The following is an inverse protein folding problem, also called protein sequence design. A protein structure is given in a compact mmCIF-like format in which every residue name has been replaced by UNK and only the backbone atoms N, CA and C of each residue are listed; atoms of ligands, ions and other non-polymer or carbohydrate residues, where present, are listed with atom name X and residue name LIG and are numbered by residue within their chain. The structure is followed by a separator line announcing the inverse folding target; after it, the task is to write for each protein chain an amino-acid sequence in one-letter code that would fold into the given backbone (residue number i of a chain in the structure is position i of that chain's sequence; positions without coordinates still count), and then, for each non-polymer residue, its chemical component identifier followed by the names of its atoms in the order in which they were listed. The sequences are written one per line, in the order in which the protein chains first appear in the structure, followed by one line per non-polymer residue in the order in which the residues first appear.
data_IF_524856984874
#
_entry.id   IF_524856984874
#
_cell.length_a   1.000
_cell.length_b   1.000
_cell.length_c   1.000
_cell.angle_alpha   90.00
_cell.angle_beta   90.00
_cell.angle_gamma   90.00
#
_symmetry.space_group_name_H-M   'P 1'
#
loop_
_entity.id
_entity.type
_entity.pdbx_description
1 polymer ?
#
# COMPACT_ATOMS: atom_id res chain seq x y z
N UNK A 1 28.74 61.49 -33.89
CA UNK A 1 27.95 60.99 -34.67
C UNK A 1 27.19 60.79 -34.20
N UNK A 2 25.96 61.98 -34.42
CA UNK A 2 24.33 61.40 -34.40
C UNK A 2 23.46 60.80 -33.28
N UNK A 3 23.30 60.74 -32.08
CA UNK A 3 21.24 61.17 -31.87
C UNK A 3 20.33 60.23 -32.27
N UNK A 4 20.26 60.21 -30.84
CA UNK A 4 18.49 59.81 -30.52
C UNK A 4 17.45 61.06 -31.54
N UNK A 5 16.14 60.54 -31.52
CA UNK A 5 15.33 59.52 -30.28
C UNK A 5 13.82 59.10 -30.72
N UNK A 6 12.77 58.97 -30.01
CA UNK A 6 11.69 57.92 -30.10
C UNK A 6 10.14 58.79 -30.68
N UNK A 7 9.16 58.43 -30.92
CA UNK A 7 8.13 59.21 -31.11
C UNK A 7 6.90 57.92 -30.53
N UNK A 8 6.28 59.07 -29.27
CA UNK A 8 5.42 58.41 -28.52
C UNK A 8 3.92 59.77 -28.60
N UNK A 9 2.73 59.57 -28.77
CA UNK A 9 1.63 60.35 -28.86
C UNK A 9 0.47 59.14 -28.31
N UNK A 10 -0.11 59.24 -27.41
CA UNK A 10 -1.20 59.63 -26.71
C UNK A 10 -2.71 59.70 -27.34
N UNK A 11 -3.80 59.95 -27.16
CA UNK A 11 -4.70 59.89 -25.91
C UNK A 11 -6.50 59.91 -26.02
N UNK A 12 -6.61 58.85 -25.11
CA UNK A 12 -8.25 58.98 -24.87
C UNK A 12 -9.14 58.70 -25.44
N UNK A 13 -10.40 57.51 -25.31
CA UNK A 13 -11.71 57.83 -24.28
C UNK A 13 -12.58 57.14 -24.38
N UNK A 14 -13.03 56.33 -22.92
CA UNK A 14 -14.07 55.60 -22.85
C UNK A 14 -15.12 56.36 -22.92
N UNK A 15 -16.32 55.73 -23.14
CA UNK A 15 -17.34 54.88 -22.17
C UNK A 15 -18.03 53.46 -22.32
N UNK A 16 -18.04 52.82 -21.06
CA UNK A 16 -19.49 52.06 -20.72
C UNK A 16 -20.21 52.16 -20.82
N UNK A 17 -21.77 51.28 -20.71
CA UNK A 17 -21.96 50.03 -20.41
C UNK A 17 -22.88 48.81 -20.77
N UNK A 18 -23.18 48.10 -20.45
CA UNK A 18 -24.25 47.00 -20.24
C UNK A 18 -24.30 45.88 -20.90
N UNK A 19 -24.40 44.83 -19.98
CA UNK A 19 -24.68 43.26 -19.69
C UNK A 19 -25.81 43.27 -20.99
N UNK A 20 -25.85 41.89 -20.99
CA UNK A 20 -27.08 40.76 -21.15
C UNK A 20 -26.08 39.11 -21.65
N UNK A 21 -26.47 38.17 -20.52
CA UNK A 21 -26.50 36.83 -20.99
C UNK A 21 -27.19 36.54 -21.78
N UNK A 22 -26.95 35.35 -23.23
CA UNK A 22 -28.49 34.68 -23.50
C UNK A 22 -27.59 33.39 -24.28
N UNK A 23 -27.93 32.31 -23.62
CA UNK A 23 -27.73 30.68 -23.46
C UNK A 23 -27.97 30.49 -25.27
N UNK A 24 -27.06 29.93 -25.76
CA UNK A 24 -26.92 29.35 -27.24
C UNK A 24 -27.38 27.24 -27.01
N UNK A 25 -28.57 27.48 -27.65
CA UNK A 25 -29.34 25.98 -27.58
C UNK A 25 -29.00 25.05 -29.06
N UNK A 26 -27.99 23.93 -29.21
CA UNK A 26 -27.58 23.24 -30.38
C UNK A 26 -29.09 22.80 -31.46
N UNK A 27 -29.11 23.58 -32.59
CA UNK A 27 -29.78 22.76 -33.92
C UNK A 27 -29.00 21.73 -34.39
N UNK A 28 -30.03 21.06 -35.14
CA UNK A 28 -30.49 19.78 -35.57
C UNK A 28 -29.33 18.71 -36.10
N UNK A 29 -29.87 17.55 -35.83
CA UNK A 29 -29.27 16.03 -36.29
C UNK A 29 -29.00 16.19 -37.92
N UNK A 30 -28.07 15.58 -38.39
CA UNK A 30 -28.41 14.89 -39.74
C UNK A 30 -28.15 12.82 -39.39
N UNK A 31 -28.92 11.91 -39.81
CA UNK A 31 -29.01 10.51 -40.03
C UNK A 31 -27.89 10.23 -40.88
N UNK A 32 -27.41 9.02 -40.69
CA UNK A 32 -27.20 7.86 -42.04
C UNK A 32 -26.42 6.89 -41.16
N UNK A 33 -26.65 5.84 -41.01
CA UNK A 33 -26.35 4.17 -41.15
C UNK A 33 -25.32 4.06 -41.37
N UNK A 34 -24.81 3.16 -40.02
CA UNK A 34 -24.65 1.56 -40.42
C UNK A 34 -24.59 0.77 -39.33
N UNK A 35 -26.02 -0.40 -39.05
CA UNK A 35 -25.65 -1.16 -37.88
C UNK A 35 -25.35 -2.36 -38.09
N UNK A 36 -24.60 -2.65 -37.15
CA UNK A 36 -24.69 -4.61 -37.00
C UNK A 36 -24.48 -4.74 -35.64
N UNK A 37 -25.32 -5.27 -35.13
CA UNK A 37 -25.40 -5.98 -34.04
C UNK A 37 -24.65 -5.72 -32.78
N UNK A 38 -25.44 -4.79 -31.64
CA UNK A 38 -24.88 -5.59 -30.29
C UNK A 38 -26.38 -5.38 -29.47
N UNK A 39 -26.96 -6.89 -28.80
CA UNK A 39 -27.54 -7.03 -28.17
C UNK A 39 -28.04 -5.98 -27.05
N UNK A 40 -29.59 -5.94 -26.47
CA UNK A 40 -30.01 -5.32 -25.96
C UNK A 40 -29.87 -4.95 -24.77
N UNK A 41 -29.07 -3.69 -23.89
CA UNK A 41 -29.19 -3.32 -22.48
C UNK A 41 -30.54 -2.56 -22.53
N UNK A 42 -31.52 -2.89 -21.51
CA UNK A 42 -32.23 -2.06 -21.22
C UNK A 42 -31.89 -0.59 -20.60
N UNK A 43 -32.73 0.78 -21.19
CA UNK A 43 -32.46 1.86 -20.59
C UNK A 43 -33.28 1.80 -19.20
N UNK A 44 -32.66 1.51 -18.19
CA UNK A 44 -32.70 2.26 -16.44
C UNK A 44 -31.76 3.61 -16.68
N UNK A 45 -32.44 4.62 -16.23
CA UNK A 45 -31.85 5.47 -15.98
C UNK A 45 -31.06 5.94 -14.94
N UNK A 46 -29.69 5.63 -14.70
CA UNK A 46 -29.29 5.64 -13.70
C UNK A 46 -29.33 7.03 -12.77
N UNK A 47 -29.64 7.40 -11.58
CA UNK A 47 -29.69 9.16 -11.34
C UNK A 47 -28.09 9.04 -11.50
N UNK A 48 -28.25 10.64 -12.04
CA UNK A 48 -27.15 11.24 -12.00
C UNK A 48 -26.76 11.53 -10.27
N UNK A 49 -25.66 10.73 -10.08
CA UNK A 49 -24.74 11.21 -8.80
C UNK A 49 -23.92 12.25 -9.00
N UNK A 50 -24.60 13.35 -8.23
CA UNK A 50 -24.20 14.33 -7.90
C UNK A 50 -22.86 14.41 -7.46
N UNK A 51 -21.36 14.90 -8.64
CA UNK A 51 -20.76 15.25 -7.82
C UNK A 51 -20.85 15.96 -6.31
N UNK A 52 -20.17 15.22 -5.80
CA UNK A 52 -19.58 15.84 -4.65
C UNK A 52 -18.26 16.98 -4.28
N UNK A 53 -18.63 17.85 -4.19
CA UNK A 53 -17.67 18.48 -4.54
C UNK A 53 -16.42 18.55 -2.88
N UNK A 54 -15.23 18.26 -3.31
CA UNK A 54 -14.49 18.28 -2.02
C UNK A 54 -14.90 19.68 -2.01
N UNK A 55 -14.70 19.80 -0.20
CA UNK A 55 -13.55 19.71 0.90
C UNK A 55 -13.89 19.07 1.82
N UNK A 56 -13.18 18.00 2.09
CA UNK A 56 -13.36 17.36 3.57
C UNK A 56 -11.27 17.88 3.74
N UNK A 57 -11.35 19.44 4.01
CA UNK A 57 -10.00 20.06 4.66
C UNK A 57 -10.75 21.37 5.23
N UNK A 58 -11.43 21.03 6.33
CA UNK A 58 -11.65 22.05 7.02
C UNK A 58 -12.87 21.72 8.24
N UNK A 59 -12.43 20.66 8.71
CA UNK A 59 -13.62 20.10 9.88
C UNK A 59 -12.75 19.61 10.92
N UNK A 60 -11.55 20.40 11.45
CA UNK A 60 -11.06 20.42 12.96
C UNK A 60 -10.83 21.78 13.50
N UNK A 61 -12.04 22.73 13.28
CA UNK A 61 -12.07 23.97 14.12
C UNK A 61 -13.46 24.31 14.74
N UNK A 62 -14.14 24.43 15.50
CA UNK A 62 -15.20 23.45 16.65
C UNK A 62 -15.49 23.27 17.59
N UNK A 63 -14.44 23.02 18.77
CA UNK A 63 -14.42 22.85 20.20
C UNK A 63 -12.92 23.33 20.05
N UNK A 64 -12.65 24.08 20.95
CA UNK A 64 -11.30 24.12 21.74
C UNK A 64 -11.33 22.80 23.12
N UNK A 65 -10.72 21.83 22.40
CA UNK A 65 -10.40 20.69 23.76
C UNK A 65 -9.11 21.60 24.62
N UNK A 66 -9.01 21.21 25.58
CA UNK A 66 -7.19 21.84 25.86
C UNK A 66 -6.19 21.06 24.71
N UNK A 67 -5.50 22.12 24.54
CA UNK A 67 -4.70 21.60 23.42
C UNK A 67 -3.42 20.86 24.38
N UNK A 68 -4.14 19.12 23.96
CA UNK A 68 -3.63 17.89 24.16
C UNK A 68 -2.16 17.95 23.78
N UNK A 69 -1.07 17.23 24.60
CA UNK A 69 -0.11 16.82 23.97
C UNK A 69 -0.01 16.59 22.65
N UNK A 70 0.49 16.80 21.40
CA UNK A 70 0.93 16.02 20.27
C UNK A 70 1.42 14.36 20.23
N UNK A 71 0.60 13.60 20.67
CA UNK A 71 1.26 12.21 20.73
C UNK A 71 1.39 11.42 19.71
N UNK A 72 2.72 11.13 19.44
CA UNK A 72 3.14 10.51 18.47
C UNK A 72 3.47 8.84 19.10
N UNK A 73 2.91 8.03 17.96
CA UNK A 73 3.13 6.69 17.85
C UNK A 73 4.71 6.24 18.12
N UNK A 74 5.18 5.35 18.25
CA UNK A 74 6.69 4.72 18.45
C UNK A 74 6.76 4.23 17.08
N UNK A 75 7.99 3.75 17.02
CA UNK A 75 7.80 2.94 15.46
C UNK A 75 7.80 1.62 15.67
N UNK A 76 8.31 1.32 16.46
CA UNK A 76 7.99 -0.40 16.60
C UNK A 76 6.59 -0.95 17.07
N UNK A 77 5.58 0.48 17.42
CA UNK A 77 4.32 -0.10 17.67
C UNK A 77 3.70 0.11 19.70
N UNK A 78 5.27 -0.23 20.31
CA UNK A 78 5.45 -0.27 21.56
C UNK A 78 4.87 0.64 22.20
N UNK A 79 4.22 0.34 23.76
CA UNK A 79 3.52 1.80 24.25
C UNK A 79 2.15 2.10 23.67
N UNK A 80 1.11 1.57 22.55
CA UNK A 80 -0.03 1.66 21.97
C UNK A 80 -1.21 1.90 23.27
N UNK A 81 -1.03 0.48 23.75
CA UNK A 81 -1.76 0.17 24.96
C UNK A 81 -0.88 0.08 25.98
N UNK A 82 -1.55 1.35 27.04
CA UNK A 82 -0.89 1.45 28.65
C UNK A 82 -1.26 0.93 29.57
N UNK A 83 -1.85 -0.52 29.49
CA UNK A 83 -1.96 -1.91 30.56
C UNK A 83 -1.19 -2.69 30.01
N UNK A 84 -0.75 -2.40 28.52
CA UNK A 84 -0.02 -3.90 27.87
C UNK A 84 1.31 -3.60 26.69
N UNK A 85 2.03 -2.63 27.06
CA UNK A 85 2.53 -1.47 26.00
C UNK A 85 3.27 -2.42 25.05
N UNK A 86 3.44 -4.02 25.23
CA UNK A 86 4.35 -4.61 24.33
C UNK A 86 3.23 -5.33 23.31
N UNK A 87 1.87 -5.28 23.23
CA UNK A 87 0.87 -5.55 22.54
C UNK A 87 1.05 -4.80 20.84
N UNK A 88 0.90 -5.50 20.24
CA UNK A 88 1.30 -5.28 19.01
C UNK A 88 2.27 -4.70 18.42
N UNK A 89 3.28 -4.45 19.22
CA UNK A 89 4.73 -4.28 18.95
C UNK A 89 5.94 -5.36 18.20
N UNK A 90 6.41 -4.78 17.00
CA UNK A 90 7.34 -5.41 15.88
C UNK A 90 7.66 -6.55 17.25
N UNK A 91 7.89 -7.47 17.01
CA UNK A 91 8.75 -8.42 17.35
C UNK A 91 7.67 -9.52 18.55
N UNK A 92 6.88 -9.56 18.29
CA UNK A 92 5.83 -9.39 18.99
C UNK A 92 5.32 -11.04 18.81
N UNK A 93 4.91 -12.00 19.09
CA UNK A 93 4.27 -13.34 19.08
C UNK A 93 2.94 -13.20 18.46
N UNK A 94 2.72 -13.65 16.87
CA UNK A 94 1.41 -13.80 16.44
C UNK A 94 0.39 -13.89 17.41
N UNK A 95 -0.75 -13.88 17.15
CA UNK A 95 -1.71 -14.47 18.43
C UNK A 95 -2.32 -15.56 17.22
N UNK A 96 -3.57 -16.62 18.29
CA UNK A 96 -4.33 -17.61 17.81
C UNK A 96 -5.72 -17.65 17.95
N UNK A 97 -6.44 -18.14 17.02
CA UNK A 97 -7.99 -17.98 17.04
C UNK A 97 -8.05 -19.51 17.37
N UNK A 98 -7.47 -20.32 17.32
CA UNK A 98 -7.28 -21.78 17.89
C UNK A 98 -6.25 -22.59 17.76
N UNK A 99 -5.96 -23.60 18.92
CA UNK A 99 -4.91 -24.23 19.36
C UNK A 99 -4.11 -24.67 18.02
N UNK A 100 -2.57 -24.97 18.42
CA UNK A 100 -1.38 -25.05 17.35
C UNK A 100 -1.81 -26.43 17.07
N UNK A 101 -1.76 -27.06 15.97
CA UNK A 101 -1.89 -28.45 15.12
C UNK A 101 -0.77 -29.03 14.55
N UNK A 102 0.18 -29.14 15.47
CA UNK A 102 1.90 -29.55 15.04
C UNK A 102 1.32 -30.85 15.73
N UNK A 103 2.26 -31.88 14.62
CA UNK A 103 2.41 -33.27 14.87
C UNK A 103 2.56 -33.52 15.76
N UNK A 104 3.69 -32.93 16.64
CA UNK A 104 3.81 -33.61 18.26
C UNK A 104 3.16 -32.55 18.98
N UNK A 105 2.64 -31.77 18.90
CA UNK A 105 1.65 -30.71 19.74
C UNK A 105 2.54 -29.89 20.07
N UNK A 106 3.82 -29.77 19.50
CA UNK A 106 4.83 -28.71 19.68
C UNK A 106 5.46 -27.69 18.74
N UNK A 107 6.12 -28.27 17.59
CA UNK A 107 6.78 -28.16 16.83
C UNK A 107 6.67 -28.54 15.55
N UNK A 108 6.76 -29.65 15.91
CA UNK A 108 6.92 -30.45 14.45
C UNK A 108 5.61 -30.41 13.42
N UNK A 109 5.82 -29.55 12.18
CA UNK A 109 5.00 -29.15 11.23
C UNK A 109 4.15 -30.55 10.86
N UNK A 110 2.55 -30.36 10.96
CA UNK A 110 2.22 -31.65 9.91
C UNK A 110 2.40 -31.65 8.15
N UNK A 111 2.95 -32.28 7.47
CA UNK A 111 2.92 -32.49 5.97
C UNK A 111 4.36 -32.63 6.15
N UNK A 112 4.92 -31.85 4.55
CA UNK A 112 6.13 -32.32 4.23
C UNK A 112 6.09 -33.34 3.72
N UNK A 113 8.07 -34.38 3.51
CA UNK A 113 8.33 -34.96 3.27
C UNK A 113 7.64 -36.56 3.54
N UNK A 114 7.48 -36.71 4.99
CA UNK A 114 7.13 -37.80 5.44
C UNK A 114 5.41 -37.78 5.88
N UNK A 115 4.49 -37.83 5.28
CA UNK A 115 3.04 -37.49 5.83
C UNK A 115 2.12 -38.27 5.03
N UNK A 116 0.79 -38.34 5.87
CA UNK A 116 -0.38 -39.48 5.21
C UNK A 116 -1.33 -37.90 4.59
N UNK A 117 -0.57 -36.61 4.50
CA UNK A 117 -1.32 -35.50 3.96
C UNK A 117 -0.76 -35.11 2.97
N UNK A 118 -1.73 -34.99 2.02
CA UNK A 118 -1.25 -34.22 0.18
C UNK A 118 -0.57 -33.45 0.78
N UNK A 119 0.35 -33.41 -0.67
CA UNK A 119 1.23 -32.24 -0.57
C UNK A 119 0.96 -31.15 -0.85
N UNK A 120 1.39 -29.70 -0.78
CA UNK A 120 0.57 -28.70 -0.95
C UNK A 120 0.96 -28.45 -2.57
N UNK A 121 1.34 -29.00 -3.36
CA UNK A 121 1.58 -28.40 -4.68
C UNK A 121 0.66 -29.45 -4.94
N UNK A 122 -0.07 -30.77 -4.86
CA UNK A 122 -1.01 -31.52 -5.00
C UNK A 122 -2.36 -31.18 -5.26
N UNK A 123 -2.33 -30.28 -3.54
CA UNK A 123 -3.72 -29.53 -3.49
C UNK A 123 -3.87 -28.06 -4.47
N UNK A 124 -2.57 -27.63 -4.26
CA UNK A 124 -2.62 -26.21 -5.76
C UNK A 124 -3.18 -27.02 -6.97
N UNK A 125 -2.75 -27.62 -7.06
CA UNK A 125 -3.13 -28.57 -8.66
C UNK A 125 -4.18 -28.83 -9.00
N UNK A 126 -5.13 -29.28 -7.88
CA UNK A 126 -6.07 -30.18 -7.70
C UNK A 126 -7.49 -29.05 -7.63
N UNK A 127 -6.97 -27.55 -7.01
CA UNK A 127 -7.98 -26.33 -6.46
C UNK A 127 -7.39 -25.34 -7.22
N UNK A 128 -6.41 -24.80 -7.44
CA UNK A 128 -5.76 -23.27 -7.97
C UNK A 128 -5.81 -23.44 -9.30
N UNK A 129 -5.94 -23.99 -10.02
CA UNK A 129 -5.37 -23.79 -11.27
C UNK A 129 -6.33 -23.06 -11.97
N UNK A 130 -5.88 -21.79 -12.57
CA UNK A 130 -6.72 -20.97 -13.03
C UNK A 130 -6.89 -21.24 -15.06
N UNK A 131 -7.59 -21.65 -15.50
CA UNK A 131 -7.53 -22.43 -16.87
C UNK A 131 -7.89 -20.74 -17.76
N UNK A 132 -8.60 -19.97 -17.54
CA UNK A 132 -9.04 -18.87 -17.76
C UNK A 132 -9.20 -17.47 -17.27
N UNK A 133 -9.18 -15.90 -17.49
CA UNK A 133 -9.11 -14.80 -16.84
C UNK A 133 -10.62 -15.11 -16.30
N UNK A 134 -10.58 -14.74 -14.90
CA UNK A 134 -11.98 -14.69 -14.22
C UNK A 134 -12.16 -13.20 -13.87
N UNK A 135 -12.95 -12.34 -14.32
CA UNK A 135 -12.74 -11.03 -13.23
C UNK A 135 -13.76 -10.49 -12.86
N UNK A 136 -13.14 -9.62 -11.11
CA UNK A 136 -13.94 -9.72 -10.03
C UNK A 136 -15.46 -9.30 -10.66
N UNK A 137 -16.41 -9.94 -9.84
CA UNK A 137 -17.96 -9.72 -9.88
C UNK A 137 -18.62 -8.44 -9.78
N UNK A 138 -17.82 -7.35 -8.74
CA UNK A 138 -17.86 -6.20 -8.51
C UNK A 138 -17.46 -5.01 -9.06
N UNK A 139 -16.63 -5.42 -10.29
CA UNK A 139 -16.09 -4.81 -11.04
C UNK A 139 -15.17 -4.35 -10.11
N UNK A 140 -14.78 -4.63 -9.36
CA UNK A 140 -13.22 -4.11 -8.32
C UNK A 140 -11.73 -4.22 -9.30
N UNK A 141 -11.53 -3.23 -8.89
CA UNK A 141 -10.26 -3.23 -10.26
C UNK A 141 -8.58 -3.89 -8.94
N UNK A 142 -7.83 -3.79 -10.31
CA UNK A 142 -7.01 -4.02 -9.16
C UNK A 142 -5.93 -3.48 -8.43
N UNK A 143 -6.42 -2.15 -8.18
CA UNK A 143 -6.11 -1.55 -6.75
C UNK A 143 -6.84 -2.08 -5.04
N UNK A 144 -8.09 -2.97 -5.78
CA UNK A 144 -8.36 -3.87 -4.39
C UNK A 144 -7.10 -5.02 -4.12
N UNK A 145 -6.35 -5.59 -5.07
CA UNK A 145 -5.67 -6.53 -4.63
C UNK A 145 -4.22 -5.51 -3.92
N UNK A 146 -3.95 -4.56 -5.00
CA UNK A 146 -3.00 -4.13 -4.65
C UNK A 146 -2.55 -3.13 -2.84
N UNK A 147 -3.87 -2.55 -3.02
CA UNK A 147 -3.81 -1.84 -1.30
C UNK A 147 -3.88 -3.16 -0.60
N UNK A 148 -4.28 -4.24 -0.88
CA UNK A 148 -4.28 -5.33 0.41
C UNK A 148 -3.31 -5.94 0.53
N UNK A 149 -2.15 -5.90 -0.65
CA UNK A 149 -0.52 -6.23 -0.25
C UNK A 149 -0.41 -5.28 -0.06
N UNK A 150 -0.30 -3.63 -0.05
CA UNK A 150 0.02 -2.93 0.65
C UNK A 150 0.04 -2.57 1.99
N UNK A 151 -1.25 -2.76 2.38
CA UNK A 151 -1.69 -2.90 4.10
C UNK A 151 -0.92 -4.08 4.60
N UNK A 152 -1.00 -5.68 4.25
CA UNK A 152 -0.76 -6.42 4.88
C UNK A 152 1.09 -6.12 4.97
N UNK A 153 1.76 -5.88 4.42
CA UNK A 153 2.90 -4.78 4.60
C UNK A 153 3.28 -4.24 5.71
N UNK A 154 1.82 -3.51 6.22
CA UNK A 154 2.11 -2.55 7.41
C UNK A 154 0.92 -3.49 8.68
N UNK A 155 1.21 -4.92 8.61
CA UNK A 155 0.21 -5.43 9.76
C UNK A 155 0.95 -6.60 9.73
N UNK A 156 1.59 -7.32 9.14
CA UNK A 156 2.67 -8.97 9.16
C UNK A 156 3.05 -8.90 8.06
N UNK A 157 4.57 -9.59 8.76
CA UNK A 157 5.73 -10.11 8.06
C UNK A 157 6.34 -11.35 9.19
N UNK A 158 6.00 -12.40 8.34
CA UNK A 158 7.09 -13.74 9.42
C UNK A 158 8.32 -14.17 8.51
N UNK A 159 8.83 -13.27 9.02
CA UNK A 159 10.79 -14.05 8.47
C UNK A 159 11.14 -15.35 8.56
N UNK A 160 11.79 -15.99 7.31
CA UNK A 160 12.40 -17.38 7.68
C UNK A 160 13.53 -17.44 8.33
N UNK A 161 12.94 -18.23 9.10
CA UNK A 161 14.39 -18.88 10.18
C UNK A 161 15.78 -18.61 9.79
N UNK A 162 16.39 -18.30 10.75
CA UNK A 162 18.42 -18.00 10.84
C UNK A 162 18.48 -19.01 11.86
N UNK A 163 19.27 -20.10 11.85
CA UNK A 163 19.88 -21.17 10.36
C UNK A 163 18.48 -21.15 9.72
N UNK A 164 18.54 -21.29 8.40
CA UNK A 164 17.16 -21.76 7.88
C UNK A 164 16.42 -22.95 8.54
N UNK A 165 15.69 -23.77 8.51
CA UNK A 165 14.85 -24.45 8.65
C UNK A 165 13.98 -25.51 7.73
N UNK A 166 14.36 -26.27 6.91
CA UNK A 166 13.98 -26.50 5.47
C UNK A 166 13.02 -27.09 5.82
N UNK A 167 11.55 -27.32 4.86
CA UNK A 167 10.29 -27.81 5.23
C UNK A 167 9.95 -27.94 3.74
N UNK A 168 10.64 -28.25 3.05
CA UNK A 168 10.43 -29.08 1.43
C UNK A 168 8.99 -29.47 1.59
N UNK A 169 8.43 -28.82 0.15
CA UNK A 169 7.09 -29.34 -0.47
C UNK A 169 7.51 -30.58 -1.46
N UNK A 170 7.09 -31.49 -1.20
CA UNK A 170 7.10 -32.90 -2.31
C UNK A 170 6.17 -32.24 -3.73
N UNK A 171 7.16 -32.72 -4.88
CA UNK A 171 6.28 -32.84 -5.74
C UNK A 171 5.49 -34.00 -6.20
N UNK A 172 4.33 -34.14 -6.65
CA UNK A 172 3.65 -35.14 -7.76
C UNK A 172 4.69 -35.68 -8.69
N UNK A 173 4.98 -37.30 -8.69
CA UNK A 173 5.79 -37.20 -9.89
C UNK A 173 5.00 -36.89 -11.00
N UNK A 174 3.78 -36.91 -11.32
CA UNK A 174 3.15 -36.73 -12.52
C UNK A 174 2.96 -34.95 -12.56
N UNK A 175 3.51 -34.12 -11.93
CA UNK A 175 4.01 -32.51 -12.38
C UNK A 175 5.02 -32.38 -13.60
N UNK A 176 4.24 -32.06 -14.36
CA UNK A 176 4.84 -31.69 -15.63
C UNK A 176 5.54 -30.51 -15.93
N UNK A 177 5.84 -29.53 -14.47
CA UNK A 177 6.07 -28.33 -14.15
C UNK A 177 7.28 -28.33 -13.62
N UNK A 178 7.18 -29.06 -12.35
CA UNK A 178 8.34 -29.29 -11.24
C UNK A 178 9.09 -30.29 -11.47
N UNK A 179 8.21 -31.64 -11.91
CA UNK A 179 9.05 -33.02 -12.25
C UNK A 179 9.11 -33.66 -13.74
N UNK A 180 9.45 -32.42 -14.69
CA UNK A 180 9.53 -33.19 -16.39
C UNK A 180 9.93 -34.28 -16.64
N UNK A 181 10.72 -35.16 -15.56
CA UNK A 181 11.13 -36.18 -15.81
C UNK A 181 10.32 -37.48 -15.26
N UNK A 182 9.12 -37.20 -14.64
CA UNK A 182 8.60 -37.87 -13.25
C UNK A 182 9.83 -38.83 -12.77
N UNK A 183 10.79 -38.22 -11.72
CA UNK A 183 11.73 -38.74 -10.87
C UNK A 183 10.89 -39.36 -9.35
N UNK A 184 9.68 -38.56 -9.19
CA UNK A 184 9.32 -39.06 -8.10
C UNK A 184 10.28 -38.58 -7.02
N UNK A 185 11.36 -37.73 -7.14
CA UNK A 185 11.92 -36.92 -6.39
C UNK A 185 12.03 -35.80 -5.97
N UNK A 186 12.24 -34.68 -6.88
CA UNK A 186 11.74 -33.17 -7.41
C UNK A 186 10.63 -32.55 -5.79
N UNK A 187 11.27 -31.45 -5.37
CA UNK A 187 10.89 -30.57 -4.29
C UNK A 187 10.39 -29.06 -4.73
N UNK A 188 9.85 -28.59 -4.20
CA UNK A 188 9.82 -27.08 -3.66
C UNK A 188 10.62 -27.18 -2.74
N UNK A 189 11.09 -26.03 -2.86
CA UNK A 189 12.21 -24.99 -1.44
C UNK A 189 11.50 -24.80 -0.22
N UNK A 190 11.06 -24.70 0.53
CA UNK A 190 10.36 -24.09 1.64
C UNK A 190 11.04 -24.09 3.24
N UNK A 191 11.35 -22.93 3.52
CA UNK A 191 11.88 -22.71 5.08
C UNK A 191 11.14 -22.45 5.93
N UNK A 192 10.80 -23.06 7.55
CA UNK A 192 9.85 -22.21 8.23
C UNK A 192 10.37 -21.30 8.49
N UNK A 193 9.81 -20.28 9.11
CA UNK A 193 9.54 -19.50 9.87
C UNK A 193 10.25 -18.92 11.17
N UNK A 194 11.02 -17.50 11.67
CA UNK A 194 11.02 -17.25 12.52
C UNK A 194 9.68 -17.60 13.71
N UNK A 195 10.51 -17.92 15.35
CA UNK A 195 9.60 -17.98 15.84
C UNK A 195 10.03 -18.09 16.90
N UNK A 196 9.26 -18.08 18.10
CA UNK A 196 9.38 -18.03 19.74
C UNK A 196 8.90 -19.60 20.05
N UNK A 197 9.05 -19.91 21.46
CA UNK A 197 8.76 -21.05 21.92
C UNK A 197 8.74 -20.87 23.48
N UNK A 198 8.47 -19.79 23.91
CA UNK A 198 7.96 -19.38 25.01
C UNK A 198 7.35 -19.87 25.93
N UNK A 199 6.23 -19.96 25.07
CA UNK A 199 4.66 -20.87 25.67
C UNK A 199 5.17 -22.40 26.03
N UNK A 200 6.13 -22.93 25.57
CA UNK A 200 6.47 -24.65 25.52
C UNK A 200 5.77 -24.99 24.20
N UNK A 201 5.01 -23.97 23.61
CA UNK A 201 4.48 -24.36 21.92
C UNK A 201 4.99 -23.29 21.22
N UNK A 202 5.32 -23.85 19.63
CA UNK A 202 5.94 -22.69 18.98
C UNK A 202 5.11 -21.71 18.51
N UNK A 203 5.56 -20.46 18.02
CA UNK A 203 4.57 -19.60 17.91
C UNK A 203 5.31 -19.00 17.01
N UNK A 204 4.51 -18.00 15.67
CA UNK A 204 5.51 -17.30 14.95
C UNK A 204 5.63 -15.79 15.21
N UNK A 205 6.73 -15.20 14.79
CA UNK A 205 6.76 -13.64 15.55
C UNK A 205 6.57 -12.78 13.83
N UNK A 206 6.09 -12.02 14.71
CA UNK A 206 5.46 -10.52 13.69
C UNK A 206 6.92 -9.85 13.39
N UNK A 207 7.43 -9.47 12.55
CA UNK A 207 8.50 -8.38 12.24
C UNK A 207 8.47 -7.26 12.23
N UNK A 208 7.26 -7.04 11.92
CA UNK A 208 6.34 -5.38 11.74
C UNK A 208 5.41 -5.25 12.77
N UNK A 209 4.96 -4.16 13.47
CA UNK A 209 3.98 -3.50 14.20
C UNK A 209 2.68 -3.97 13.29
N UNK A 210 1.75 -4.70 14.42
CA UNK A 210 0.32 -4.97 14.39
C UNK A 210 -0.57 -3.91 14.04
N UNK A 211 -0.25 -2.60 14.09
CA UNK A 211 -1.37 -1.63 13.88
C UNK A 211 -1.04 -1.37 12.19
N UNK A 212 -1.78 -0.07 11.85
CA UNK A 212 -2.22 0.55 10.55
C UNK A 212 -1.32 1.43 10.98
N UNK A 213 0.11 1.66 10.75
CA UNK A 213 0.42 3.20 11.75
C UNK A 213 0.93 3.49 10.28
N UNK A 214 1.66 2.85 9.23
CA UNK A 214 2.01 3.49 7.58
C UNK A 214 3.58 2.73 8.32
N UNK A 215 3.77 1.83 9.00
CA UNK A 215 5.46 1.44 9.23
C UNK A 215 5.58 0.63 7.99
N UNK A 216 5.00 0.69 6.79
CA UNK A 216 5.40 0.10 5.39
C UNK A 216 6.25 1.21 4.66
N UNK A 217 5.93 2.28 5.58
CA UNK A 217 6.60 3.47 4.79
C UNK A 217 7.53 3.84 5.67
N UNK A 218 7.56 4.27 7.27
CA UNK A 218 8.28 4.92 7.81
C UNK A 218 9.19 3.40 8.84
N UNK A 219 8.89 2.44 8.32
CA UNK A 219 9.25 1.15 9.47
C UNK A 219 8.92 0.81 10.60
N UNK A 220 9.64 -0.63 11.28
CA UNK A 220 8.81 -1.18 12.11
C UNK A 220 10.36 -0.92 12.92
N UNK A 221 11.54 -0.55 12.51
CA UNK A 221 12.75 -0.22 13.82
C UNK A 221 13.37 1.33 13.67
N UNK A 222 13.66 1.61 14.81
CA UNK A 222 14.30 2.82 14.59
C UNK A 222 14.97 3.61 14.14
N UNK A 223 16.22 2.44 13.44
CA UNK A 223 17.43 2.64 12.65
C UNK A 223 16.93 2.71 11.33
N UNK A 224 15.99 1.89 10.53
CA UNK A 224 15.30 1.86 9.60
C UNK A 224 14.91 3.19 9.23
N UNK A 225 13.97 3.84 10.33
CA UNK A 225 13.45 5.08 10.28
C UNK A 225 14.28 6.13 10.14
N UNK A 226 15.04 6.24 10.64
CA UNK A 226 16.20 7.52 11.16
C UNK A 226 16.74 7.10 9.46
N UNK A 227 17.16 6.12 8.77
CA UNK A 227 17.86 6.16 7.83
C UNK A 227 16.97 6.76 6.25
N UNK A 228 15.38 6.51 6.63
CA UNK A 228 14.29 7.05 5.77
C UNK A 228 14.14 8.24 5.69
N UNK A 229 14.36 8.84 6.74
CA UNK A 229 14.28 10.51 6.96
C UNK A 229 15.22 11.41 5.99
N UNK A 230 14.84 12.39 5.28
CA UNK A 230 15.92 13.81 5.04
C UNK A 230 16.28 14.25 6.07
N UNK A 231 17.26 14.82 5.90
CA UNK A 231 18.27 15.60 6.57
C UNK A 231 18.48 17.18 5.97
N UNK A 232 17.19 17.23 5.28
CA UNK A 232 16.62 18.93 5.25
C UNK A 232 16.21 20.13 6.22
N UNK A 233 16.01 19.53 6.76
CA UNK A 233 15.52 20.46 8.08
C UNK A 233 14.15 20.52 7.70
N UNK A 234 13.52 19.74 6.77
CA UNK A 234 12.59 20.20 6.19
C UNK A 234 10.67 19.05 6.42
N UNK A 235 11.15 18.20 7.64
CA UNK A 235 10.31 17.26 8.09
C UNK A 235 9.95 15.91 7.19
N UNK A 236 10.95 15.82 6.00
CA UNK A 236 10.69 15.26 5.00
C UNK A 236 10.97 13.67 5.20
N UNK A 237 10.45 12.72 4.23
CA UNK A 237 11.16 11.24 3.65
C UNK A 237 12.42 11.55 2.80
N UNK A 238 13.43 10.80 2.60
CA UNK A 238 14.56 11.20 1.45
C UNK A 238 13.57 10.57 0.31
N UNK A 239 13.92 11.06 -0.56
CA UNK A 239 12.86 10.27 -2.43
C UNK A 239 14.26 10.36 -3.08
N UNK A 240 13.92 9.78 -3.98
CA UNK A 240 15.70 9.40 -4.79
C UNK A 240 15.36 10.17 -6.29
N UNK A 241 15.90 10.15 -7.34
CA UNK A 241 15.34 10.98 -8.53
C UNK A 241 14.15 10.88 -9.10
N UNK A 242 13.58 12.26 -9.89
CA UNK A 242 12.81 12.45 -10.45
C UNK A 242 12.80 11.89 -11.76
N UNK A 243 11.63 11.12 -12.14
CA UNK A 243 11.49 10.60 -13.45
C UNK A 243 9.97 10.68 -13.65
N UNK A 244 10.27 11.77 -14.69
CA UNK A 244 8.81 12.35 -15.83
C UNK A 244 8.41 13.80 -14.72
N UNK A 245 9.43 13.84 -13.86
CA UNK A 245 9.15 15.28 -12.73
C UNK A 245 8.96 15.00 -11.60
N UNK A 246 8.83 13.82 -11.33
CA UNK A 246 8.12 13.47 -9.96
C UNK A 246 9.11 12.14 -9.95
N UNK A 247 9.69 12.50 -8.09
CA UNK A 247 10.46 11.81 -7.35
C UNK A 247 10.30 10.09 -7.42
N UNK A 248 10.93 9.57 -7.18
CA UNK A 248 10.63 8.35 -6.99
C UNK A 248 10.69 7.61 -5.84
N UNK A 249 11.20 6.79 -4.99
CA UNK A 249 11.83 6.00 -3.83
C UNK A 249 13.37 6.38 -4.22
N UNK A 250 14.06 6.27 -2.86
CA UNK A 250 16.01 6.45 -2.79
C UNK A 250 16.07 4.71 -2.92
N UNK A 251 17.04 4.64 -3.83
CA UNK A 251 17.89 3.47 -3.46
C UNK A 251 18.80 2.82 -2.61
N UNK A 252 18.38 1.41 -2.07
CA UNK A 252 19.02 1.11 -0.81
C UNK A 252 20.60 1.35 -0.92
N UNK A 253 21.54 2.38 -0.99
CA UNK A 253 22.97 2.61 -0.76
C UNK A 253 23.15 2.45 0.72
N UNK A 254 22.42 2.19 1.66
CA UNK A 254 22.58 2.40 2.64
C UNK A 254 22.76 0.84 3.25
N UNK A 255 22.74 -0.04 2.53
CA UNK A 255 22.76 -1.34 3.33
C UNK A 255 21.90 -2.35 4.15
N UNK A 256 20.48 -1.50 3.78
CA UNK A 256 19.66 -2.00 5.02
C UNK A 256 18.96 -3.34 4.25
N UNK A 257 18.46 -4.32 5.28
CA UNK A 257 18.00 -5.34 5.04
C UNK A 257 16.46 -5.50 3.72
N UNK A 258 16.56 -6.12 2.55
CA UNK A 258 15.51 -6.23 1.07
C UNK A 258 15.20 -7.33 0.73
N UNK A 259 14.03 -7.69 0.82
CA UNK A 259 14.15 -9.23 0.04
C UNK A 259 14.21 -9.28 -1.09
N UNK A 260 14.07 -10.40 -1.93
CA UNK A 260 14.50 -10.81 -3.32
C UNK A 260 15.84 -10.05 -3.84
N UNK A 261 16.24 -9.64 -3.09
CA UNK A 261 17.79 -8.88 -3.60
C UNK A 261 18.41 -7.89 -2.43
N UNK A 262 19.45 -7.70 -2.26
CA UNK A 262 20.13 -6.75 -1.60
C UNK A 262 21.11 -5.82 -2.98
N UNK A 263 21.03 -4.75 -2.78
CA UNK A 263 21.93 -3.53 -4.23
C UNK A 263 21.64 -2.29 -4.12
N UNK A 264 22.49 -1.90 -4.42
CA UNK A 264 22.53 -0.10 -4.82
C UNK A 264 21.40 -0.31 -6.25
N UNK A 265 20.93 -1.04 -6.49
CA UNK A 265 19.78 -0.65 -7.63
C UNK A 265 18.11 -1.34 -7.18
N UNK A 266 17.99 -1.78 -6.04
CA UNK A 266 17.33 -1.82 -4.86
C UNK A 266 16.15 -0.55 -4.71
N UNK A 267 15.08 -0.42 -4.58
CA UNK A 267 14.90 1.18 -3.87
C UNK A 267 14.18 0.35 -2.43
N UNK A 268 14.60 1.69 -1.63
CA UNK A 268 14.30 1.33 -0.14
C UNK A 268 12.93 1.64 0.44
N UNK A 269 12.13 1.93 1.27
CA UNK A 269 10.84 1.96 2.15
C UNK A 269 11.36 1.32 3.32
N UNK A 270 9.72 1.55 4.47
CA UNK A 270 9.52 1.16 6.03
C UNK A 270 9.77 -0.21 5.77
N UNK A 271 9.34 -1.62 4.68
CA UNK A 271 8.83 -2.72 4.57
C UNK A 271 10.19 -3.38 3.90
N UNK A 272 10.91 -4.46 3.82
CA UNK A 272 11.50 -4.94 3.50
C UNK A 272 11.58 -5.29 1.95
N UNK A 273 10.11 -5.78 1.99
CA UNK A 273 9.47 -6.37 0.58
C UNK A 273 8.72 -5.23 -0.56
N UNK A 274 9.50 -4.21 -0.49
CA UNK A 274 9.04 -3.00 -1.29
C UNK A 274 9.18 -3.35 -2.57
N UNK A 275 10.25 -3.96 -2.94
CA UNK A 275 10.14 -4.20 -4.55
C UNK A 275 10.21 -5.56 -4.85
N UNK A 276 8.83 -5.88 -4.25
CA UNK A 276 8.17 -7.39 -4.72
C UNK A 276 7.65 -7.27 -6.07
N UNK A 277 6.69 -6.05 -6.75
CA UNK A 277 6.64 -5.74 -7.78
C UNK A 277 6.46 -4.51 -7.85
N UNK A 278 6.39 -3.69 -9.19
CA UNK A 278 6.54 -2.47 -9.44
C UNK A 278 5.35 -2.29 -9.14
N UNK A 279 3.68 -2.01 -8.87
CA UNK A 279 3.09 -1.47 -8.48
C UNK A 279 3.15 -1.42 -7.20
N UNK A 280 3.25 -2.13 -5.90
CA UNK A 280 4.00 -1.74 -4.80
C UNK A 280 5.12 -0.72 -4.84
N UNK A 281 6.07 -1.05 -5.65
CA UNK A 281 6.60 -0.07 -5.38
C UNK A 281 6.32 1.49 -6.10
N UNK A 282 4.91 1.43 -6.61
CA UNK A 282 4.11 2.82 -6.97
C UNK A 282 3.71 2.81 -5.63
N UNK A 283 2.86 2.02 -4.87
CA UNK A 283 2.06 2.33 -3.50
C UNK A 283 3.03 3.08 -2.86
N UNK A 284 4.16 2.73 -2.42
CA UNK A 284 5.08 3.00 -1.18
C UNK A 284 5.64 4.33 -1.69
N UNK A 285 5.61 4.69 -3.36
CA UNK A 285 6.20 6.47 -3.74
C UNK A 285 5.44 6.93 -3.58
N UNK A 286 3.76 6.44 -3.81
CA UNK A 286 3.13 7.42 -3.52
C UNK A 286 2.27 8.20 -2.01
N UNK A 287 2.72 6.89 -0.94
CA UNK A 287 2.79 7.59 0.25
C UNK A 287 3.54 8.64 0.75
N UNK A 288 5.22 8.22 0.02
CA UNK A 288 6.39 8.59 0.41
C UNK A 288 6.25 10.28 -0.29
N UNK A 289 5.29 10.43 -1.53
CA UNK A 289 5.59 11.63 -1.98
C UNK A 289 4.34 12.52 -0.79
N UNK A 290 3.18 11.69 -0.78
CA UNK A 290 2.13 12.45 0.17
C UNK A 290 2.59 13.08 1.55
N UNK A 291 3.49 12.31 1.95
CA UNK A 291 4.42 12.96 3.29
C UNK A 291 5.00 13.83 3.05
N UNK A 292 5.97 14.16 1.51
CA UNK A 292 6.84 15.26 1.23
C UNK A 292 5.54 16.45 1.06
N UNK A 293 4.34 15.93 0.87
CA UNK A 293 3.39 17.28 0.22
C UNK A 293 2.97 17.97 1.42
N UNK A 294 2.68 16.91 2.75
CA UNK A 294 2.27 17.63 3.69
C UNK A 294 3.57 18.05 4.38
N UNK A 295 4.36 17.40 4.70
CA UNK A 295 5.69 18.57 5.15
C UNK A 295 5.84 19.44 4.59
N UNK A 296 6.02 19.88 3.30
CA UNK A 296 5.75 20.76 2.38
C UNK A 296 4.50 22.02 2.65
N UNK A 297 3.45 21.60 3.16
CA UNK A 297 2.10 22.29 3.46
C UNK A 297 2.10 23.01 4.75
N UNK A 298 3.17 22.17 5.65
CA UNK A 298 3.07 22.85 7.11
C UNK A 298 4.00 23.28 7.34
N UNK A 299 5.21 23.27 6.89
CA UNK A 299 6.47 24.29 6.43
C UNK A 299 5.86 25.31 5.78
N UNK A 300 5.53 25.79 4.81
CA UNK A 300 4.83 26.78 4.16
C UNK A 300 3.93 27.65 5.08
N UNK A 301 2.79 27.00 5.80
CA UNK A 301 2.26 27.44 7.08
C UNK A 301 2.60 27.93 8.09
N UNK A 302 3.91 27.26 8.24
CA UNK A 302 4.26 27.99 9.72
C UNK A 302 5.44 29.26 9.07
N UNK A 303 5.52 29.23 7.97
CA UNK A 303 6.76 30.25 6.79
C UNK A 303 5.53 31.26 6.85
N UNK A 304 4.22 31.21 6.69
CA UNK A 304 3.28 32.06 6.74
C UNK A 304 2.42 32.74 7.61
N UNK A 305 3.09 32.34 8.92
CA UNK A 305 2.66 32.79 10.09
C UNK A 305 1.39 32.26 10.94
N UNK A 306 1.17 31.14 10.62
CA UNK A 306 -0.01 30.87 10.51
C UNK A 306 0.07 30.29 12.47
N UNK A 307 -0.77 31.11 13.54
CA UNK A 307 -0.47 31.21 14.91
C UNK A 307 -0.91 29.88 15.73
N UNK A 308 -1.82 29.39 15.17
CA UNK A 308 -2.48 28.17 15.53
C UNK A 308 -1.61 27.08 15.36
N UNK A 309 -0.61 27.05 13.99
CA UNK A 309 0.17 25.54 13.70
C UNK A 309 1.17 26.38 14.46
N UNK A 310 2.13 27.43 14.78
CA UNK A 310 3.17 28.11 15.16
C UNK A 310 3.43 27.48 17.08
N UNK A 311 1.78 27.97 17.76
CA UNK A 311 1.42 27.56 19.07
C UNK A 311 1.72 26.04 19.14
N UNK A 312 1.16 24.98 18.14
CA UNK A 312 1.23 23.65 18.42
C UNK A 312 2.55 23.20 18.27
N UNK A 313 3.55 23.70 17.61
CA UNK A 313 4.74 23.32 17.17
C UNK A 313 5.41 23.54 18.36
N UNK A 314 5.27 25.07 18.76
CA UNK A 314 6.20 25.02 20.12
C UNK A 314 5.89 24.54 21.32
N UNK A 315 4.58 24.02 21.60
CA UNK A 315 4.12 23.30 22.54
C UNK A 315 4.56 22.00 22.91
N UNK A 316 4.46 21.36 21.51
CA UNK A 316 5.11 19.67 20.87
C UNK A 316 6.92 19.69 21.42
N UNK A 317 7.44 20.98 21.39
CA UNK A 317 8.72 21.35 21.24
C UNK A 317 9.12 21.41 22.70
N UNK A 318 8.27 21.66 23.44
CA UNK A 318 8.52 22.30 24.67
C UNK A 318 8.08 21.15 25.36
N UNK A 319 7.72 20.18 25.48
CA UNK A 319 7.15 18.90 25.87
C UNK A 319 8.31 17.95 25.82
N UNK A 320 8.81 17.42 27.87
CA UNK A 320 10.17 16.62 27.39
C UNK A 320 9.10 15.57 27.27
N UNK A 321 10.18 14.63 26.34
CA UNK A 321 9.91 12.93 26.20
C UNK A 321 8.82 12.79 25.75
N UNK A 322 8.56 13.33 24.41
CA UNK A 322 7.35 12.89 23.51
C UNK A 322 8.39 12.74 22.05
N UNK A 323 9.57 13.15 22.23
CA UNK A 323 10.05 12.29 20.43
C UNK A 323 10.17 13.34 19.57
N UNK A 324 9.69 15.10 19.98
CA UNK A 324 9.67 16.09 19.45
C UNK A 324 10.80 17.29 20.18
N UNK A 325 12.12 17.46 18.92
CA UNK A 325 13.32 18.41 19.88
C UNK A 325 13.25 19.23 18.84
N UNK A 326 12.55 19.83 17.50
CA UNK A 326 12.80 20.19 16.51
C UNK A 326 11.52 20.59 15.92
N UNK A 327 11.29 22.02 14.65
CA UNK A 327 10.38 21.97 13.63
C UNK A 327 10.66 21.20 12.91
N UNK A 328 11.71 20.33 12.64
CA UNK A 328 12.12 19.11 11.74
C UNK A 328 11.18 18.32 12.65
N UNK A 329 11.42 17.76 13.63
CA UNK A 329 10.51 16.33 13.92
C UNK A 329 8.94 16.84 13.93
N UNK A 330 8.76 17.73 14.54
CA UNK A 330 7.59 18.44 14.18
C UNK A 330 6.73 18.35 13.03
N UNK A 331 7.21 18.78 11.79
CA UNK A 331 6.71 18.28 10.39
C UNK A 331 6.90 17.29 9.72
N UNK A 332 8.01 16.07 10.49
CA UNK A 332 7.89 14.90 9.87
C UNK A 332 7.21 13.88 10.82
N UNK A 333 6.77 14.26 12.51
CA UNK A 333 5.65 13.42 13.02
C UNK A 333 4.37 14.05 12.91
N UNK A 334 3.74 15.32 12.60
CA UNK A 334 2.69 15.46 11.78
C UNK A 334 2.72 15.01 10.38
N UNK A 335 3.12 14.96 9.83
CA UNK A 335 3.06 14.37 8.03
C UNK A 335 2.70 13.19 8.43
N UNK A 336 3.82 12.08 8.92
CA UNK A 336 3.82 11.18 9.35
C UNK A 336 2.15 10.44 9.49
N UNK A 337 1.50 11.39 11.12
CA UNK A 337 0.04 11.07 11.74
C UNK A 337 -0.74 11.42 10.76
N UNK A 338 -0.76 12.28 9.61
CA UNK A 338 -1.50 12.16 8.59
C UNK A 338 -1.96 11.29 7.58
N UNK A 339 -0.55 10.58 7.21
CA UNK A 339 -0.79 9.49 6.13
C UNK A 339 -1.10 8.44 7.12
N UNK A 340 -0.53 8.12 8.19
CA UNK A 340 -1.26 7.31 8.66
C UNK A 340 -2.71 6.89 9.02
N UNK A 341 -2.91 8.46 9.38
CA UNK A 341 -4.26 8.13 9.10
C UNK A 341 -5.33 8.07 7.86
N UNK A 342 -5.24 8.86 6.65
CA UNK A 342 -5.13 8.07 5.53
C UNK A 342 -5.00 7.37 5.07
N UNK A 343 -4.16 6.25 5.77
CA UNK A 343 -4.47 4.85 5.20
C UNK A 343 -5.16 4.08 6.02
N UNK A 344 -5.72 4.33 7.04
CA UNK A 344 -6.51 3.68 8.08
C UNK A 344 -8.15 4.16 7.30
N UNK A 345 -8.70 5.62 7.13
CA UNK A 345 -9.57 5.90 6.47
C UNK A 345 -9.89 5.14 5.00
N UNK A 346 -8.50 5.43 4.61
CA UNK A 346 -8.88 4.34 3.20
C UNK A 346 -9.09 3.19 3.31
N UNK A 347 -8.59 2.42 4.41
CA UNK A 347 -8.33 0.76 4.93
C UNK A 347 -10.24 0.80 5.13
N UNK A 348 -10.75 1.59 5.83
CA UNK A 348 -11.99 0.91 7.06
C UNK A 348 -13.33 1.99 6.31
N UNK A 349 -13.25 2.69 5.15
CA UNK A 349 -14.42 3.44 4.44
C UNK A 349 -14.36 2.98 3.06
N UNK A 350 -13.25 2.31 2.32
CA UNK A 350 -13.17 1.97 0.93
C UNK A 350 -12.62 0.95 0.52
N UNK A 351 -11.36 0.81 1.02
CA UNK A 351 -11.08 -0.46 0.98
C UNK A 351 -12.04 -2.25 1.48
N UNK A 352 -12.42 -2.25 3.13
CA UNK A 352 -12.86 -3.12 3.63
C UNK A 352 -14.40 -3.06 2.99
N UNK A 353 -15.39 -2.26 2.43
CA UNK A 353 -16.42 -2.31 2.04
C UNK A 353 -16.40 -2.94 0.57
N UNK A 354 -15.80 -2.73 0.20
CA UNK A 354 -15.74 -3.42 -0.76
C UNK A 354 -15.09 -4.75 -0.84
N UNK A 355 -14.02 -5.36 -0.19
CA UNK A 355 -13.51 -6.26 0.01
C UNK A 355 -14.97 -7.52 0.55
N UNK A 356 -15.31 -6.43 1.69
CA UNK A 356 -16.44 -7.93 3.14
C UNK A 356 -17.71 -7.41 2.68
N UNK A 357 -17.68 -5.93 2.09
CA UNK A 357 -19.28 -5.44 2.15
C UNK A 357 -19.73 -4.69 2.55
N UNK A 358 -20.58 -3.50 2.11
CA UNK A 358 -20.73 -2.05 2.94
C UNK A 358 -20.66 -1.90 5.20
N UNK A 359 -21.42 -3.21 5.36
CA UNK A 359 -21.89 -3.09 6.40
C UNK A 359 -21.26 -4.44 7.37
N UNK A 360 -19.90 -5.01 6.63
CA UNK A 360 -19.14 -6.04 7.44
C UNK A 360 -18.15 -5.35 8.97
N UNK A 361 -18.47 -3.94 9.17
CA UNK A 361 -17.98 -3.63 10.50
C UNK A 361 -19.30 -2.96 10.99
N UNK A 362 -19.05 -2.92 12.11
CA UNK A 362 -19.96 -1.98 12.61
C UNK A 362 -19.79 -0.84 12.89
N UNK A 363 -20.11 0.34 13.46
CA UNK A 363 -19.65 1.58 13.62
C UNK A 363 -18.29 2.12 14.52
N UNK A 364 -18.04 2.44 14.28
CA UNK A 364 -16.34 2.86 15.68
C UNK A 364 -17.08 3.11 17.08
N UNK A 365 -16.68 2.31 18.15
CA UNK A 365 -17.38 2.27 19.13
C UNK A 365 -16.41 3.62 20.07
N UNK A 366 -15.38 3.89 19.79
CA UNK A 366 -14.22 4.38 20.69
C UNK A 366 -13.32 3.17 20.97
N UNK A 367 -11.90 3.78 21.49
CA UNK A 367 -10.91 2.72 21.67
C UNK A 367 -10.74 1.80 23.28
N UNK A 368 -11.10 0.77 23.30
CA UNK A 368 -10.91 -0.27 24.30
C UNK A 368 -9.76 -0.90 24.26
N UNK A 369 -9.09 -0.47 25.69
CA UNK A 369 -7.80 -0.84 26.24
C UNK A 369 -7.71 -2.39 26.65
N UNK A 370 -8.99 -3.07 26.69
CA UNK A 370 -9.02 -4.58 26.87
C UNK A 370 -8.57 -5.27 25.40
N UNK A 371 -8.60 -4.82 24.19
CA UNK A 371 -8.31 -5.48 23.51
C UNK A 371 -7.01 -5.75 22.62
N UNK A 372 -6.51 -6.57 22.71
CA UNK A 372 -5.38 -7.18 22.24
C UNK A 372 -5.47 -6.82 20.37
N UNK A 373 -4.57 -6.44 20.32
CA UNK A 373 -4.42 -5.59 18.72
C UNK A 373 -3.57 -6.55 17.89
N UNK A 374 -2.47 -7.29 18.54
CA UNK A 374 -1.83 -8.37 18.19
C UNK A 374 -2.94 -9.13 16.35
N UNK A 375 -1.87 -9.16 15.34
CA UNK A 375 -2.21 -10.21 14.38
C UNK A 375 -2.57 -11.19 14.76
N UNK A 376 -3.34 -12.42 14.46
CA UNK A 376 -3.70 -13.70 14.57
C UNK A 376 -2.77 -14.42 13.04
N UNK A 377 -2.05 -15.68 13.78
CA UNK A 377 -1.47 -16.27 12.79
C UNK A 377 -2.35 -17.12 11.88
N UNK A 378 -3.90 -17.28 11.98
CA UNK A 378 -5.04 -17.55 10.92
C UNK A 378 -5.10 -16.07 10.33
N UNK A 379 -4.69 -15.43 10.39
CA UNK A 379 -5.00 -13.99 9.45
C UNK A 379 -4.09 -13.28 8.71
N UNK A 380 -2.64 -13.56 8.97
CA UNK A 380 -1.19 -13.63 8.69
C UNK A 380 -1.29 -14.68 7.56
N UNK A 381 -1.49 -16.00 8.10
CA UNK A 381 -0.69 -17.20 7.33
C UNK A 381 -1.77 -17.18 5.97
N UNK A 382 -3.54 -17.36 6.33
CA UNK A 382 -4.48 -17.85 5.52
C UNK A 382 -5.31 -17.05 5.15
N UNK A 383 -6.17 -16.21 6.07
CA UNK A 383 -7.31 -15.37 5.89
C UNK A 383 -6.83 -14.35 4.95
N UNK A 384 -6.26 -13.50 5.43
CA UNK A 384 -5.42 -12.29 4.44
C UNK A 384 -4.89 -12.67 3.27
N UNK A 385 -4.26 -13.67 3.06
CA UNK A 385 -3.72 -14.12 1.84
C UNK A 385 -5.17 -14.42 0.31
N UNK A 386 -6.17 -14.29 0.66
CA UNK A 386 -6.77 -13.75 -0.51
C UNK A 386 -6.23 -13.14 -1.60
N UNK A 387 -6.11 -12.01 -1.23
CA UNK A 387 -5.58 -11.66 -2.45
C UNK A 387 -5.07 -11.70 -3.37
N UNK A 388 -3.85 -13.00 -3.13
CA UNK A 388 -3.34 -13.42 -4.40
C UNK A 388 -4.48 -14.17 -5.12
N UNK A 389 -5.63 -14.31 -4.92
CA UNK A 389 -6.76 -15.16 -5.92
C UNK A 389 -7.38 -13.82 -6.96
N UNK A 390 -6.63 -12.59 -6.48
CA UNK A 390 -7.75 -11.26 -7.21
C UNK A 390 -6.36 -10.83 -8.32
N UNK A 391 -5.23 -11.34 -8.04
CA UNK A 391 -4.22 -11.09 -9.13
C UNK A 391 -4.24 -11.20 -10.72
N UNK A 392 -4.16 -10.01 -11.36
CA UNK A 392 -3.70 -10.20 -13.02
C UNK A 392 -2.49 -11.03 -12.88
N UNK A 393 -2.58 -11.62 -14.38
CA UNK A 393 -1.49 -11.16 -14.78
C UNK A 393 -0.84 -10.57 -15.54
N UNK A 394 -1.42 -9.78 -15.68
CA UNK A 394 -0.74 -8.14 -16.05
C UNK A 394 -0.45 -7.01 -15.14
N UNK A 395 0.02 -6.28 -14.94
CA UNK A 395 -0.22 -5.09 -14.97
C UNK A 395 0.48 -3.91 -16.03
N UNK A 396 -0.79 -3.25 -16.40
CA UNK A 396 -1.14 -2.01 -17.36
C UNK A 396 -0.37 -0.67 -16.94
N UNK A 397 0.30 0.01 -18.21
CA UNK A 397 0.92 0.88 -17.91
C UNK A 397 -0.01 2.03 -18.42
N UNK A 398 -1.01 2.62 -18.06
CA UNK A 398 -1.93 3.54 -18.71
C UNK A 398 -1.44 5.34 -18.43
N UNK A 399 -1.02 6.22 -19.85
CA UNK A 399 -0.84 7.22 -19.80
C UNK A 399 -2.43 8.54 -19.58
N UNK A 400 -2.15 9.55 -19.24
CA UNK A 400 -3.01 10.29 -19.40
C UNK A 400 -3.75 10.83 -20.47
N UNK A 401 -3.71 10.67 -21.56
CA UNK A 401 -4.73 10.31 -22.30
C UNK A 401 -5.31 8.86 -22.56
N UNK A 402 -5.62 7.86 -21.54
CA UNK A 402 -6.28 6.93 -21.32
C UNK A 402 -5.49 5.89 -22.55
N UNK A 403 -4.37 5.87 -22.79
CA UNK A 403 -3.75 5.17 -24.07
C UNK A 403 -3.16 4.09 -22.98
N UNK A 404 -2.93 2.69 -23.27
CA UNK A 404 -2.36 1.93 -23.32
C UNK A 404 -0.47 1.95 -23.46
N UNK A 405 0.39 2.15 -22.51
CA UNK A 405 1.60 2.18 -23.10
C UNK A 405 2.25 1.26 -22.84
N UNK A 406 2.35 0.12 -22.16
CA UNK A 406 2.36 -1.07 -21.83
C UNK A 406 1.83 -1.95 -20.52
N UNK A 407 1.86 -3.11 -21.18
CA UNK A 407 1.36 -4.21 -20.05
C UNK A 407 3.10 -5.45 -19.87
N UNK A 408 2.46 -5.14 -18.51
CA UNK A 408 3.96 -6.10 -18.17
C UNK A 408 3.97 -7.10 -17.56
N UNK A 409 4.23 -8.24 -18.19
CA UNK A 409 3.47 -9.90 -17.27
C UNK A 409 3.65 -9.31 -15.99
N UNK A 410 2.98 -10.21 -14.95
CA UNK A 410 3.19 -10.41 -13.53
C UNK A 410 4.54 -10.75 -13.19
N UNK A 411 4.67 -11.89 -13.60
CA UNK A 411 6.23 -12.74 -13.56
C UNK A 411 7.27 -11.58 -13.86
N UNK A 412 7.34 -10.87 -14.76
CA UNK A 412 8.58 -9.85 -15.51
C UNK A 412 8.22 -8.54 -14.08
N UNK A 413 7.44 -8.62 -13.88
CA UNK A 413 7.55 -7.25 -12.57
C UNK A 413 7.80 -7.61 -11.57
N UNK A 414 8.15 -8.98 -10.79
CA UNK A 414 8.70 -9.34 -9.77
C UNK A 414 10.60 -8.62 -9.84
N UNK A 415 10.64 -8.19 -8.39
CA UNK A 415 11.57 -7.35 -8.14
C UNK A 415 12.43 -6.44 -9.15
N UNK A 416 11.82 -6.22 -10.04
CA UNK A 416 12.32 -5.39 -11.24
C UNK A 416 11.82 -3.88 -11.18
N UNK A 417 12.78 -3.43 -10.03
CA UNK A 417 12.91 -1.61 -9.64
C UNK A 417 13.67 -0.71 -10.99
N UNK A 418 14.25 -1.59 -11.80
CA UNK A 418 14.57 -0.93 -13.21
C UNK A 418 13.58 -0.08 -13.91
N UNK A 419 12.70 -1.09 -14.14
CA UNK A 419 11.46 -0.61 -15.02
C UNK A 419 10.81 0.35 -14.08
N UNK A 420 10.56 0.72 -12.79
CA UNK A 420 10.22 1.99 -12.11
C UNK A 420 11.21 3.40 -12.09
N UNK A 421 12.29 2.69 -12.19
CA UNK A 421 13.35 3.81 -12.55
C UNK A 421 13.50 4.40 -13.59
N UNK A 422 13.15 3.70 -14.55
CA UNK A 422 12.74 3.71 -16.37
C UNK A 422 11.84 4.80 -16.59
N UNK A 423 10.75 4.41 -16.20
CA UNK A 423 9.36 4.39 -16.64
C UNK A 423 8.52 5.43 -15.85
N UNK A 424 8.50 5.46 -14.38
CA UNK A 424 8.32 6.29 -13.25
C UNK A 424 7.19 5.36 -12.92
N UNK A 425 5.98 5.86 -11.53
CA UNK A 425 5.28 5.02 -11.14
C UNK A 425 3.40 5.48 -11.59
N UNK A 426 3.72 6.50 -12.37
CA UNK A 426 2.48 7.45 -12.62
C UNK A 426 1.64 6.55 -13.71
N UNK A 427 1.84 5.63 -14.13
CA UNK A 427 0.98 4.81 -15.10
C UNK A 427 0.88 4.16 -14.75
N UNK A 428 1.39 3.12 -13.89
CA UNK A 428 0.65 2.47 -13.20
C UNK A 428 -0.34 2.46 -11.80
N UNK A 429 -0.57 3.61 -11.46
CA UNK A 429 -2.00 4.40 -11.11
C UNK A 429 -2.88 4.21 -11.65
N UNK A 430 -2.71 4.23 -12.85
CA UNK A 430 -3.79 4.30 -13.79
C UNK A 430 -4.06 3.00 -14.53
N UNK A 431 -3.44 2.00 -14.56
CA UNK A 431 -3.47 1.12 -15.15
C UNK A 431 -4.05 -0.10 -14.02
N UNK A 432 -3.40 0.46 -12.35
CA UNK A 432 -4.48 -0.77 -11.30
C UNK A 432 -5.71 0.10 -11.18
N UNK A 433 -5.89 0.84 -11.25
CA UNK A 433 -7.36 2.08 -11.51
C UNK A 433 -8.14 1.58 -12.82
N UNK A 434 -7.56 0.88 -13.85
CA UNK A 434 -8.24 0.79 -15.26
C UNK A 434 -8.55 -0.50 -15.57
N UNK A 435 -7.65 -1.74 -14.71
CA UNK A 435 -7.87 -2.89 -15.09
C UNK A 435 -8.82 -3.37 -13.79
N UNK A 436 -9.73 -4.70 -14.03
CA UNK A 436 -10.37 -5.40 -13.25
C UNK A 436 -9.48 -6.17 -13.16
N UNK A 437 -9.90 -6.35 -11.28
CA UNK A 437 -8.69 -7.28 -10.93
C UNK A 437 -9.59 -9.32 -10.81
N UNK A 438 -8.95 -10.16 -11.19
CA UNK A 438 -9.28 -11.12 -10.89
C UNK A 438 -10.64 -11.75 -9.81
N UNK A 439 -11.18 -13.01 -9.66
CA UNK A 439 -12.34 -13.17 -8.67
C UNK A 439 -11.23 -13.35 -7.75
N UNK A 440 -12.37 -13.64 -6.41
CA UNK A 440 -11.93 -13.94 -5.33
C UNK A 440 -12.32 -15.25 -5.25
N UNK A 441 -11.69 -16.23 -5.38
CA UNK A 441 -12.08 -17.64 -5.61
C UNK A 441 -10.97 -18.65 -5.55
N UNK A 442 -11.08 -20.16 -5.53
CA UNK A 442 -9.81 -20.81 -5.47
C UNK A 442 -8.42 -21.00 -6.15
N UNK A 443 -9.04 -20.17 -7.20
CA UNK A 443 -7.82 -19.82 -8.35
C UNK A 443 -6.96 -18.74 -8.36
N UNK A 444 -5.70 -19.21 -9.12
CA UNK A 444 -4.84 -18.27 -8.68
C UNK A 444 -4.02 -18.21 -9.97
N UNK A 445 -3.27 -17.44 -10.61
CA UNK A 445 -2.60 -17.30 -11.85
C UNK A 445 -1.55 -17.52 -11.70
N UNK A 446 -1.07 -18.15 -13.06
CA UNK A 446 0.55 -19.26 -13.25
C UNK A 446 1.58 -18.30 -12.59
N UNK A 447 1.21 -16.74 -13.13
CA UNK A 447 2.29 -15.85 -12.74
C UNK A 447 2.81 -16.19 -11.18
N UNK A 448 2.20 -16.86 -10.35
CA UNK A 448 2.04 -17.06 -8.70
C UNK A 448 2.36 -18.63 -8.69
N UNK A 449 1.71 -19.34 -9.19
CA UNK A 449 0.95 -20.45 -9.03
C UNK A 449 2.26 -21.33 -9.16
N UNK A 450 2.36 -21.14 -10.29
CA UNK A 450 3.60 -21.87 -11.70
C UNK A 450 4.96 -21.22 -11.59
N UNK A 451 5.53 -19.99 -11.31
CA UNK A 451 6.43 -19.24 -11.34
C UNK A 451 7.20 -18.42 -10.40
N UNK A 452 6.26 -18.23 -9.24
CA UNK A 452 7.04 -17.60 -7.32
C UNK A 452 7.17 -19.42 -6.96
N UNK A 453 8.28 -19.63 -7.06
CA UNK A 453 9.02 -20.85 -6.03
C UNK A 453 9.01 -22.24 -7.13
#
# INVERSE_FOLDING_TARGET
MKQSPPIAVRIVAQPAPDTVFAQIEPGPVFDAHHRAARAARSKASMPVHRAWPWPLLLLLLGCAPGLGAVEIRSIDGSGNNQVAPDWGSSGSELLRLTPAAYADAVDEPRGGLVSSLPSARAVSNSVAVQATSAPNASDATDWLWQWGQFLDHDLSHTRPSSPAQPFDIPVPADDTLFDPLATGTARIGLSRSESSAASGVREQINSVTAYIDASQIYGSDAARAAVLRDSGNDGKMKMGSAVNGEATLVFNTFGLDNDGGGGDTFYVSGDVRVNEQIGLIAAHTLFSREHNRIADTLKARLQGGDADLIARRDQAIAEIGNGIDSEDDFLYQSARRVVGAEIQQVTYQEFLPVLLGQNALSAYAGYDDTSDAGIANEFSTAAYRIGHSLLSSELLRVDNGDNLVESVSLRDAFFDPQSVHQSGVDTLFKGLASQAAQALDTQVVDDVRNFLF
#
